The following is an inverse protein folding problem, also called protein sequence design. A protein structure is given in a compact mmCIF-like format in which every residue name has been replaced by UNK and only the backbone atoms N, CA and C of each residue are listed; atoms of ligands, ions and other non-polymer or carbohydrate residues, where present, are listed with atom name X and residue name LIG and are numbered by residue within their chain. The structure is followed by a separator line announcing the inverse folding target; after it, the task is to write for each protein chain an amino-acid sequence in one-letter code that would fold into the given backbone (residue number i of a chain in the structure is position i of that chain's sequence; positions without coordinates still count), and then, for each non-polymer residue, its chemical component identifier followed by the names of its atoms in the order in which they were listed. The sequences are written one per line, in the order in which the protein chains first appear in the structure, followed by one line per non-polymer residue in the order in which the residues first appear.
data_IF_567507569939
#
_entry.id   IF_567507569939
#
_cell.length_a   1.000
_cell.length_b   1.000
_cell.length_c   1.000
_cell.angle_alpha   90.00
_cell.angle_beta   90.00
_cell.angle_gamma   90.00
#
_symmetry.space_group_name_H-M   'P 1'
#
loop_
_entity.id
_entity.type
_entity.pdbx_description
1 polymer ?
#
# COMPACT_ATOMS: atom_id res chain seq x y z
N UNK A 1 1.23 24.52 6.04
CA UNK A 1 0.53 23.78 4.98
C UNK A 1 1.02 23.92 3.68
N UNK A 2 1.64 25.30 3.21
CA UNK A 2 2.22 25.39 1.63
C UNK A 2 3.31 23.68 1.49
N UNK A 3 4.25 24.01 2.80
CA UNK A 3 5.34 23.39 2.62
C UNK A 3 5.20 21.77 2.78
N UNK A 4 4.19 21.28 3.46
CA UNK A 4 3.83 19.95 3.38
C UNK A 4 3.48 19.70 1.86
N UNK A 5 2.86 20.43 1.10
CA UNK A 5 1.72 19.67 0.31
C UNK A 5 3.49 20.20 -0.81
N UNK A 6 4.51 20.79 -0.51
CA UNK A 6 5.38 20.65 -1.74
C UNK A 6 6.36 19.45 -1.29
N UNK A 7 6.21 18.97 0.11
CA UNK A 7 7.08 17.82 0.73
C UNK A 7 6.30 16.34 0.14
N UNK A 8 5.25 16.11 0.57
CA UNK A 8 3.90 14.96 0.13
C UNK A 8 4.21 15.21 -1.55
N UNK A 9 3.84 16.31 -2.10
CA UNK A 9 3.84 16.39 -3.85
C UNK A 9 4.96 15.53 -4.14
N UNK A 10 6.31 15.99 -3.69
CA UNK A 10 7.58 15.91 -4.53
C UNK A 10 7.77 13.83 -4.17
N UNK A 11 7.05 13.95 -2.84
CA UNK A 11 7.73 11.80 -2.17
C UNK A 11 6.86 11.12 -3.37
N UNK A 12 5.30 11.54 -3.50
CA UNK A 12 4.34 10.86 -4.37
C UNK A 12 4.78 10.75 -5.81
N UNK A 13 5.37 12.04 -6.08
CA UNK A 13 6.32 12.37 -7.84
C UNK A 13 6.67 11.02 -8.11
N UNK A 14 8.10 10.83 -7.49
CA UNK A 14 9.09 9.78 -7.15
C UNK A 14 8.02 8.33 -7.00
N UNK A 15 7.33 8.28 -6.40
CA UNK A 15 6.76 7.00 -5.68
C UNK A 15 5.88 6.79 -7.22
N UNK A 16 5.47 7.29 -8.00
CA UNK A 16 4.64 6.95 -8.99
C UNK A 16 5.41 6.84 -10.52
N UNK A 17 6.29 7.68 -10.39
CA UNK A 17 7.37 7.48 -11.77
C UNK A 17 7.73 5.70 -11.55
N UNK A 18 7.95 5.43 -10.27
CA UNK A 18 8.17 3.71 -9.91
C UNK A 18 7.60 2.79 -10.09
N UNK A 19 6.11 3.67 -10.41
CA UNK A 19 4.87 2.43 -10.74
C UNK A 19 5.06 2.54 -12.27
N UNK A 20 5.28 3.64 -12.99
CA UNK A 20 4.93 4.08 -14.23
C UNK A 20 6.08 2.86 -15.03
N UNK A 21 7.46 2.77 -14.36
CA UNK A 21 8.43 1.96 -14.79
C UNK A 21 8.18 0.55 -15.07
N UNK A 22 7.39 0.12 -14.31
CA UNK A 22 6.75 -1.44 -14.01
C UNK A 22 5.54 -1.40 -15.62
N UNK A 23 4.77 -0.60 -15.52
CA UNK A 23 4.11 -0.69 -16.68
C UNK A 23 4.46 -0.32 -18.00
N UNK A 24 5.67 0.29 -18.31
CA UNK A 24 6.60 0.63 -19.61
C UNK A 24 7.16 -0.65 -19.86
N UNK A 25 7.64 -1.34 -18.52
CA UNK A 25 8.64 -2.97 -19.08
C UNK A 25 7.36 -3.86 -19.38
N UNK A 26 6.69 -4.30 -18.64
CA UNK A 26 5.99 -5.51 -18.47
C UNK A 26 4.49 -5.59 -19.51
N UNK A 27 4.25 -4.05 -19.94
CA UNK A 27 3.31 -3.75 -20.65
C UNK A 27 1.99 -4.11 -20.53
N UNK A 28 1.56 -4.34 -18.83
CA UNK A 28 0.58 -4.60 -18.13
C UNK A 28 0.34 -3.67 -17.27
N UNK A 29 -0.65 -3.81 -16.72
CA UNK A 29 -0.67 -2.86 -15.58
C UNK A 29 -0.64 -3.49 -14.06
N UNK A 30 0.62 -3.57 -13.71
CA UNK A 30 1.39 -4.46 -12.36
C UNK A 30 0.93 -3.42 -11.48
N UNK A 31 -0.45 -3.79 -10.80
CA UNK A 31 -0.91 -2.83 -9.73
C UNK A 31 -0.92 -4.24 -8.63
N UNK A 32 -0.11 -4.53 -8.44
CA UNK A 32 0.80 -5.89 -7.50
C UNK A 32 0.33 -5.18 -6.23
N UNK A 33 1.23 -4.24 -6.40
CA UNK A 33 1.58 -3.44 -4.83
C UNK A 33 0.35 -3.37 -4.57
N UNK A 34 -0.40 -2.43 -5.27
CA UNK A 34 -1.67 -2.14 -4.97
C UNK A 34 -2.55 -2.46 -4.35
N UNK A 35 -2.62 -3.69 -4.85
CA UNK A 35 -3.39 -5.30 -4.29
C UNK A 35 -2.95 -5.62 -3.16
N UNK A 36 -1.57 -5.76 -2.86
CA UNK A 36 -1.16 -5.66 -1.48
C UNK A 36 -1.52 -5.19 -0.59
N UNK A 37 -1.19 -3.77 -0.57
CA UNK A 37 -1.89 -3.03 0.28
C UNK A 37 -3.51 -2.98 1.06
N UNK A 38 -3.89 -3.27 -0.22
CA UNK A 38 -5.64 -2.83 -0.18
C UNK A 38 -5.97 -4.72 0.58
N UNK A 39 -5.09 -5.64 0.21
CA UNK A 39 -5.78 -7.09 1.09
C UNK A 39 -4.90 -7.27 2.18
N UNK A 40 -3.73 -6.59 2.32
CA UNK A 40 -3.52 -6.33 4.06
C UNK A 40 -3.95 -5.56 4.63
N UNK A 41 -4.72 -4.03 4.38
CA UNK A 41 -5.60 -3.65 5.20
C UNK A 41 -7.10 -4.25 5.56
N UNK A 42 -7.22 -4.97 4.28
CA UNK A 42 -8.55 -6.05 4.37
C UNK A 42 -8.28 -6.74 5.83
N UNK A 43 -7.46 -7.75 5.67
CA UNK A 43 -7.18 -8.53 6.94
C UNK A 43 -6.95 -7.70 8.00
N UNK A 44 -6.25 -7.33 7.73
CA UNK A 44 -5.92 -6.69 9.68
C UNK A 44 -8.15 -6.08 10.05
N UNK A 45 -8.01 -4.96 8.93
CA UNK A 45 -9.44 -4.38 9.48
C UNK A 45 -10.76 -5.99 9.84
N UNK A 46 -10.31 -6.57 9.35
CA UNK A 46 -11.40 -8.03 9.53
C UNK A 46 -10.98 -8.03 10.85
N UNK A 47 -9.46 -8.66 11.18
CA UNK A 47 -8.89 -9.73 12.52
C UNK A 47 -9.08 -8.35 13.41
N UNK A 48 -9.43 -6.71 13.59
CA UNK A 48 -9.43 -5.90 14.36
C UNK A 48 -11.29 -6.09 14.70
N UNK A 49 -12.09 -5.94 13.54
CA UNK A 49 -13.31 -6.49 14.10
C UNK A 49 -13.80 -7.77 14.35
N UNK A 50 -12.89 -8.51 14.37
CA UNK A 50 -12.97 -10.21 15.20
C UNK A 50 -12.94 -9.77 16.61
N UNK A 51 -12.03 -8.54 16.95
CA UNK A 51 -11.39 -8.63 18.49
C UNK A 51 -10.13 -9.79 18.53
N UNK A 52 -9.14 -10.10 17.73
CA UNK A 52 -7.80 -10.28 17.78
C UNK A 52 -7.01 -9.41 18.40
N UNK A 53 -5.87 -9.38 18.42
CA UNK A 53 -5.35 -8.54 18.91
C UNK A 53 -4.31 -7.83 17.95
N UNK A 54 -4.19 -6.33 18.41
CA UNK A 54 -3.40 -5.76 17.58
C UNK A 54 -2.38 -6.40 17.03
N UNK A 55 -1.55 -6.79 17.56
CA UNK A 55 -0.08 -7.88 17.03
C UNK A 55 -0.17 -8.72 16.27
N UNK A 56 -1.51 -9.66 15.88
CA UNK A 56 -1.61 -10.96 15.51
C UNK A 56 -2.35 -10.53 14.36
N UNK A 57 -3.58 -9.21 14.31
CA UNK A 57 -3.79 -8.50 13.61
C UNK A 57 -2.55 -7.87 12.48
N UNK A 58 -1.53 -7.27 12.54
CA UNK A 58 -0.30 -7.00 12.24
C UNK A 58 0.38 -7.99 11.63
N UNK A 59 0.79 -9.19 11.96
CA UNK A 59 1.42 -10.28 11.70
C UNK A 59 0.48 -10.60 9.99
N UNK A 60 -0.97 -11.14 10.81
CA UNK A 60 -1.85 -11.78 9.52
C UNK A 60 -1.98 -10.27 8.30
N UNK A 61 -2.03 -9.66 8.51
CA UNK A 61 -2.25 -8.08 7.31
C UNK A 61 -0.47 -8.65 7.11
N UNK A 62 0.57 -8.89 7.77
CA UNK A 62 2.13 -8.74 6.69
C UNK A 62 2.38 -9.78 5.83
N UNK A 63 1.59 -10.58 6.13
CA UNK A 63 1.25 -12.11 5.52
C UNK A 63 0.54 -12.28 4.22
N UNK A 64 -0.82 -11.39 4.22
CA UNK A 64 -1.38 -11.47 3.35
C UNK A 64 -1.16 -10.51 2.12
N UNK A 65 -0.40 -9.48 2.49
CA UNK A 65 0.30 -8.21 1.72
C UNK A 65 1.13 -8.62 1.13
#
# INVERSE_FOLDING_TARGET
MLEGIFVDGLIFSIMVIGVLISYRILDFADLTCDGSFATGAAVATMAIVNGTGLATALLLASGAG
#
